data_IF_199825810307
#
_entry.id   IF_199825810307
#
_cell.length_a   1.000
_cell.length_b   1.000
_cell.length_c   1.000
_cell.angle_alpha   90.00
_cell.angle_beta   90.00
_cell.angle_gamma   90.00
#
_symmetry.space_group_name_H-M   'P 1'
#
loop_
_entity.id
_entity.type
_entity.pdbx_description
1 polymer ?
#
# COMPACT_ATOMS: atom_id res chain seq x y z
N UNK A 1 -5.50 3.09 -14.01
CA UNK A 1 -5.69 2.65 -12.63
C UNK A 1 -6.06 0.56 -12.56
N UNK A 2 -7.26 0.40 -13.48
CA UNK A 2 -7.77 -1.31 -13.19
C UNK A 2 -6.50 -2.08 -13.79
N UNK A 3 -5.53 -1.63 -15.18
CA UNK A 3 -4.57 -2.60 -15.47
C UNK A 3 -3.55 -2.46 -14.74
N UNK A 4 -3.13 -1.48 -13.79
CA UNK A 4 -1.92 -1.64 -13.02
C UNK A 4 -2.16 -2.51 -11.56
N UNK A 5 -3.60 -2.54 -10.93
CA UNK A 5 -4.28 -3.74 -10.32
C UNK A 5 -4.40 -4.89 -10.76
N UNK A 6 -4.82 -5.48 -11.80
CA UNK A 6 -4.49 -6.51 -12.46
C UNK A 6 -3.04 -6.90 -12.63
N UNK A 7 -2.83 -6.24 -12.77
CA UNK A 7 -0.82 -6.55 -13.24
C UNK A 7 -0.07 -6.91 -11.62
N UNK A 8 -0.65 -6.07 -10.49
CA UNK A 8 -0.08 -6.32 -9.89
C UNK A 8 -0.39 -7.57 -8.78
N UNK A 9 -1.82 -8.21 -8.82
CA UNK A 9 -2.26 -9.51 -8.09
C UNK A 9 -1.51 -10.69 -8.58
N UNK A 10 -1.07 -10.48 -9.89
CA UNK A 10 -0.13 -11.93 -10.39
C UNK A 10 0.99 -11.36 -9.58
N UNK A 11 1.50 -10.93 -8.71
CA UNK A 11 2.08 -11.04 -7.37
C UNK A 11 2.01 -12.12 -6.61
N UNK A 12 0.62 -12.34 -6.00
CA UNK A 12 0.32 -12.57 -4.93
C UNK A 12 0.37 -14.21 -5.08
N UNK A 13 0.81 -14.79 -6.37
CA UNK A 13 2.12 -16.40 -6.44
C UNK A 13 2.73 -16.60 -5.89
N UNK A 14 3.88 -15.28 -5.78
CA UNK A 14 5.12 -15.21 -4.70
C UNK A 14 4.82 -15.99 -3.34
N UNK A 15 3.06 -15.68 -2.81
CA UNK A 15 3.05 -16.04 -1.26
C UNK A 15 2.74 -17.51 -1.18
N UNK A 16 2.86 -17.96 -2.24
CA UNK A 16 2.66 -19.66 -2.05
C UNK A 16 4.48 -20.13 -1.06
N UNK A 17 5.36 -19.50 -1.47
CA UNK A 17 6.60 -19.44 -1.14
C UNK A 17 6.26 -19.13 0.79
N UNK A 18 6.68 -20.31 1.43
CA UNK A 18 6.33 -20.17 2.50
C UNK A 18 7.98 -19.05 3.64
N UNK A 19 7.88 -18.01 4.39
CA UNK A 19 8.31 -16.86 4.88
C UNK A 19 9.07 -15.88 3.92
N UNK A 20 9.34 -16.17 2.79
CA UNK A 20 9.87 -14.99 1.68
C UNK A 20 8.71 -14.67 0.86
N UNK A 21 8.15 -15.33 0.70
CA UNK A 21 6.92 -14.93 -0.62
C UNK A 21 6.20 -14.01 0.09
N UNK A 22 5.58 -13.83 1.34
CA UNK A 22 5.13 -12.60 1.71
C UNK A 22 5.64 -11.16 1.16
N UNK A 23 6.91 -11.01 1.42
CA UNK A 23 7.67 -10.04 1.25
C UNK A 23 7.90 -9.89 -0.20
N UNK A 24 8.29 -10.50 -1.03
CA UNK A 24 8.53 -10.45 -2.66
C UNK A 24 6.78 -9.93 -3.18
N UNK A 25 6.03 -10.66 -3.12
CA UNK A 25 4.77 -10.29 -3.46
C UNK A 25 4.52 -9.00 -2.79
N UNK A 26 4.85 -8.54 -1.12
CA UNK A 26 4.33 -6.91 -1.15
C UNK A 26 5.21 -6.05 -1.91
N UNK A 27 6.63 -6.13 -2.11
CA UNK A 27 7.59 -5.41 -2.88
C UNK A 27 6.59 -5.10 -4.08
N UNK A 28 6.54 -6.12 -4.51
CA UNK A 28 6.08 -6.00 -6.42
C UNK A 28 5.03 -5.56 -6.45
N UNK A 29 3.70 -5.42 -5.41
CA UNK A 29 2.43 -5.03 -5.60
C UNK A 29 3.21 -3.25 -5.22
N UNK A 30 3.59 -3.19 -4.42
CA UNK A 30 4.16 -1.94 -3.86
C UNK A 30 4.88 -0.98 -5.62
N UNK A 31 5.71 -1.87 -5.96
CA UNK A 31 6.44 -1.24 -7.31
C UNK A 31 5.40 -1.13 -8.25
N UNK A 32 4.47 -2.01 -9.02
CA UNK A 32 3.34 -1.94 -9.72
C UNK A 32 2.67 -0.62 -9.34
N UNK A 33 2.10 -0.63 -8.11
CA UNK A 33 1.45 0.60 -7.87
C UNK A 33 1.69 2.07 -7.78
N UNK A 34 3.59 2.25 -7.72
CA UNK A 34 3.92 3.23 -7.67
C UNK A 34 4.20 3.44 -9.40
N UNK A 35 4.48 2.42 -10.38
CA UNK A 35 4.50 2.67 -11.55
C UNK A 35 3.34 3.27 -12.35
N UNK A 36 2.35 2.53 -11.84
CA UNK A 36 0.13 2.99 -11.77
C UNK A 36 0.05 4.28 -11.83
N UNK A 37 0.18 4.85 -10.48
CA UNK A 37 0.02 5.92 -10.22
C UNK A 37 0.68 6.91 -10.92
N UNK A 38 2.46 6.94 -11.09
CA UNK A 38 3.02 7.41 -11.94
C UNK A 38 2.28 7.94 -13.37
N UNK A 39 1.89 6.63 -14.60
CA UNK A 39 1.51 6.74 -15.60
C UNK A 39 0.36 7.15 -15.48
N UNK A 40 -0.22 7.23 -15.41
CA UNK A 40 -1.73 7.63 -15.03
C UNK A 40 -1.92 9.13 -14.42
N UNK A 41 -1.00 9.65 -14.05
CA UNK A 41 -1.15 10.98 -12.96
C UNK A 41 -0.58 11.70 -13.76
N UNK A 42 0.72 11.51 -14.76
CA UNK A 42 2.09 12.06 -15.34
C UNK A 42 2.97 12.66 -14.29
N UNK A 43 2.87 12.31 -12.81
CA UNK A 43 3.13 13.09 -11.80
C UNK A 43 4.99 12.37 -11.42
N UNK A 44 5.40 13.29 -10.72
CA UNK A 44 6.50 12.94 -10.14
C UNK A 44 6.56 11.68 -9.17
N UNK A 45 7.76 10.88 -9.50
CA UNK A 45 7.90 9.75 -8.16
C UNK A 45 7.96 9.87 -6.84
N UNK A 46 8.74 11.46 -6.82
CA UNK A 46 8.60 11.87 -5.24
C UNK A 46 7.19 12.41 -4.55
N UNK A 47 6.06 12.91 -5.62
CA UNK A 47 5.28 12.87 -5.41
C UNK A 47 3.97 11.85 -5.57
N UNK A 48 4.47 10.99 -6.26
CA UNK A 48 3.57 9.56 -5.87
C UNK A 48 4.19 8.67 -4.87
N UNK A 49 5.20 8.94 -4.47
CA UNK A 49 5.60 7.88 -2.90
C UNK A 49 4.90 8.95 -2.08
N UNK A 50 4.77 10.19 -1.28
CA UNK A 50 4.20 10.57 -0.53
C UNK A 50 2.73 10.32 -0.89
N UNK A 51 2.12 10.51 -1.91
CA UNK A 51 0.94 10.36 -2.04
C UNK A 51 0.32 8.75 -1.57
N UNK A 52 1.25 8.13 -2.05
CA UNK A 52 1.19 6.22 -1.45
C UNK A 52 1.06 5.61 -0.11
N UNK A 53 2.06 6.98 0.79
CA UNK A 53 1.74 7.16 1.99
C UNK A 53 0.53 7.72 2.64
N UNK A 54 0.01 8.55 2.04
CA UNK A 54 -1.21 9.24 2.59
C UNK A 54 -2.38 8.21 3.07
N UNK A 55 -2.45 6.99 3.11
CA UNK A 55 -3.34 6.09 3.42
C UNK A 55 -3.42 5.13 4.67
N UNK A 56 -1.88 5.53 4.62
CA UNK A 56 -1.17 4.36 5.65
C UNK A 56 -1.51 5.41 6.91
N UNK A 57 -1.25 6.82 6.76
CA UNK A 57 -1.07 7.57 7.75
C UNK A 57 -2.90 8.32 8.28
N UNK A 58 -3.37 7.83 7.37
CA UNK A 58 -4.88 8.10 7.72
C UNK A 58 -5.32 6.92 8.36
N UNK A 59 -5.03 6.03 8.19
CA UNK A 59 -5.36 4.65 9.01
C UNK A 59 -4.59 4.58 10.51
N UNK A 60 -3.60 5.11 10.48
CA UNK A 60 -2.65 5.25 11.89
C UNK A 60 -3.28 6.57 12.66
N UNK A 61 -3.58 7.32 12.34
CA UNK A 61 -4.76 8.47 12.83
C UNK A 61 -6.03 8.28 13.10
N UNK A 62 -6.43 7.12 12.65
CA UNK A 62 -7.99 6.57 12.96
C UNK A 62 -7.98 5.68 14.13
N UNK A 63 -6.39 4.70 14.33
CA UNK A 63 -6.29 3.71 14.91
C UNK A 63 -5.85 4.35 16.25
N UNK A 64 -5.37 5.31 16.10
CA UNK A 64 -5.01 6.11 17.59
C UNK A 64 -6.01 6.97 18.33
N UNK A 65 -7.12 7.65 17.39
CA UNK A 65 -8.04 8.23 17.69
C UNK A 65 -8.94 7.50 18.81
N UNK A 66 -8.93 6.09 18.06
CA UNK A 66 -9.69 4.93 18.42
C UNK A 66 -9.41 4.39 19.65
N UNK A 67 -7.89 4.03 19.22
CA UNK A 67 -7.42 3.81 20.78
C UNK A 67 -7.38 4.44 22.04
N UNK A 68 -7.54 5.90 21.71
CA UNK A 68 -7.80 6.90 22.49
C UNK A 68 -8.94 7.21 23.53
N UNK A 69 -9.98 6.92 22.02
CA UNK A 69 -11.58 7.03 22.79
C UNK A 69 -11.73 5.61 23.89
N UNK A 70 -11.10 4.40 23.31
CA UNK A 70 -11.57 3.37 23.93
C UNK A 70 -10.77 3.55 26.08
N UNK A 71 -9.24 3.66 25.71
CA UNK A 71 -8.69 4.15 26.69
C UNK A 71 -9.48 5.39 27.88
N UNK A 72 -10.05 6.15 27.41
CA UNK A 72 -11.22 7.09 28.30
C UNK A 72 -12.63 6.45 28.46
N UNK A 73 -13.21 6.08 28.15
CA UNK A 73 -14.10 4.62 28.36
C UNK A 73 -13.77 3.66 29.67
N UNK A 74 -12.46 3.09 29.60
CA UNK A 74 -12.47 2.37 30.41
C UNK A 74 -11.94 3.08 31.42
#
# INVERSE_FOLDING_TARGET
TFRAICYSQAAQLWALIPYVGGLIASLWVIGVQLIGIREIHGASYIRVLVAFFVPAVLVLAMLMTAGVSLFLLD
#
